data_IF_035358523363
#
_entry.id   IF_035358523363
#
_cell.length_a   1.000
_cell.length_b   1.000
_cell.length_c   1.000
_cell.angle_alpha   90.00
_cell.angle_beta   90.00
_cell.angle_gamma   90.00
#
_symmetry.space_group_name_H-M   'P 1'
#
loop_
_entity.id
_entity.type
_entity.pdbx_description
1 polymer ?
#
# COMPACT_ATOMS: atom_id res chain seq x y z
N UNK A 1 -17.30 25.42 31.24
CA UNK A 1 -17.01 23.65 30.48
C UNK A 1 -17.03 22.54 31.03
N UNK A 2 -17.90 21.13 31.25
CA UNK A 2 -17.55 20.70 32.09
C UNK A 2 -16.16 19.67 31.81
N UNK A 3 -15.73 19.16 32.88
CA UNK A 3 -14.59 17.89 32.97
C UNK A 3 -14.98 17.15 31.87
N UNK A 4 -15.95 16.49 31.39
CA UNK A 4 -16.92 15.56 30.91
C UNK A 4 -16.36 16.16 29.69
N UNK A 5 -16.64 17.30 29.14
CA UNK A 5 -16.43 17.85 27.49
C UNK A 5 -14.97 18.02 27.41
N UNK A 6 -14.15 18.27 28.27
CA UNK A 6 -12.87 18.59 28.17
C UNK A 6 -12.40 16.82 27.88
N UNK A 7 -12.24 15.94 28.60
CA UNK A 7 -12.26 14.89 28.20
C UNK A 7 -12.53 13.91 26.47
N UNK A 8 -14.23 14.42 26.36
CA UNK A 8 -14.41 14.35 24.92
C UNK A 8 -13.28 14.53 24.07
N UNK A 9 -13.16 15.87 24.05
CA UNK A 9 -11.92 16.80 23.09
C UNK A 9 -10.90 16.29 23.08
N UNK A 10 -9.99 15.96 24.03
CA UNK A 10 -8.79 15.26 23.92
C UNK A 10 -9.45 13.92 23.32
N UNK A 11 -9.76 12.32 23.74
CA UNK A 11 -9.90 12.13 22.92
C UNK A 11 -10.25 11.76 21.18
N UNK A 12 -11.13 12.94 21.20
CA UNK A 12 -11.04 12.98 19.69
C UNK A 12 -10.23 13.54 18.75
N UNK A 13 -9.36 14.10 19.49
CA UNK A 13 -7.88 14.37 18.83
C UNK A 13 -7.36 13.68 18.82
N UNK A 14 -6.69 12.88 20.07
CA UNK A 14 -5.98 11.67 20.03
C UNK A 14 -6.46 10.90 18.22
N UNK A 15 -7.52 10.24 18.80
CA UNK A 15 -8.16 9.60 17.69
C UNK A 15 -8.32 10.33 15.96
N UNK A 16 -8.03 11.54 16.29
CA UNK A 16 -7.77 12.20 14.76
C UNK A 16 -6.12 12.45 14.38
N UNK A 17 -4.99 12.36 15.31
CA UNK A 17 -4.18 12.00 14.98
C UNK A 17 -2.96 10.78 14.69
N UNK A 18 -3.86 9.82 15.29
CA UNK A 18 -3.88 8.15 15.61
C UNK A 18 -4.41 8.14 13.55
N UNK A 19 -5.21 8.29 12.92
CA UNK A 19 -6.25 8.85 11.44
C UNK A 19 -4.90 9.06 10.88
N UNK A 20 -4.66 10.05 11.03
CA UNK A 20 -3.62 10.91 10.34
C UNK A 20 -2.24 9.84 9.80
N UNK A 21 -1.90 9.68 10.80
CA UNK A 21 -0.31 8.98 11.10
C UNK A 21 -0.77 7.64 10.01
N UNK A 22 -1.90 6.84 10.40
CA UNK A 22 -2.34 5.71 9.45
C UNK A 22 -2.38 5.53 8.12
N UNK A 23 -2.73 6.74 7.93
CA UNK A 23 -2.77 7.33 6.63
C UNK A 23 -1.67 7.43 5.71
N UNK A 24 -0.97 8.29 6.41
CA UNK A 24 0.79 8.35 6.13
C UNK A 24 1.10 7.12 5.67
N UNK A 25 1.40 6.03 6.53
CA UNK A 25 1.85 4.69 6.35
C UNK A 25 1.14 3.93 5.46
N UNK A 26 -0.24 3.83 5.24
CA UNK A 26 -0.57 3.53 3.83
C UNK A 26 -0.53 4.48 2.68
N UNK A 27 -0.41 5.29 2.68
CA UNK A 27 0.26 6.27 1.55
C UNK A 27 1.46 5.48 0.93
N UNK A 28 2.84 5.21 2.29
CA UNK A 28 3.96 5.11 2.12
C UNK A 28 3.88 3.51 1.62
N UNK A 29 3.87 2.76 1.90
CA UNK A 29 3.28 0.97 1.57
C UNK A 29 2.57 0.69 0.01
N UNK A 30 0.98 1.75 -0.30
CA UNK A 30 0.84 1.85 -1.72
C UNK A 30 1.57 2.50 -2.48
N UNK A 31 2.70 3.20 -2.13
CA UNK A 31 3.72 3.88 -3.15
C UNK A 31 4.49 2.64 -3.57
N UNK A 32 5.34 1.87 -2.65
CA UNK A 32 6.11 0.82 -2.77
C UNK A 32 5.55 -0.49 -3.50
N UNK A 33 4.04 -0.68 -2.94
CA UNK A 33 3.51 -1.80 -4.10
C UNK A 33 3.21 -1.57 -5.50
N UNK A 34 3.57 -0.26 -6.12
CA UNK A 34 3.31 -0.22 -7.38
C UNK A 34 4.68 -0.64 -7.94
N UNK A 35 5.53 -0.69 -7.72
CA UNK A 35 7.04 -1.23 -8.15
C UNK A 35 7.07 -2.32 -8.39
N UNK A 36 8.12 -2.91 -9.56
CA UNK A 36 8.28 -3.88 -9.44
C UNK A 36 9.18 -4.68 -8.13
N UNK A 37 8.78 -5.45 -7.76
CA UNK A 37 9.45 -6.40 -6.62
C UNK A 37 11.09 -6.63 -6.65
N UNK A 38 11.22 -7.01 -8.08
CA UNK A 38 12.38 -7.49 -8.63
C UNK A 38 13.50 -6.68 -8.90
N UNK A 39 13.05 -5.54 -9.67
CA UNK A 39 13.85 -4.59 -10.20
C UNK A 39 13.89 -2.76 -9.56
N UNK A 40 12.23 -2.89 -8.44
CA UNK A 40 12.61 -1.87 -7.95
C UNK A 40 12.20 -0.27 -8.89
N UNK A 41 12.41 -0.61 -10.21
CA UNK A 41 13.01 0.76 -11.10
C UNK A 41 11.64 1.27 -11.96
N UNK A 42 11.05 -0.10 -12.23
CA UNK A 42 9.57 0.35 -13.22
C UNK A 42 8.32 -0.29 -12.38
N UNK A 43 7.66 0.43 -13.35
CA UNK A 43 6.23 -0.22 -12.18
C UNK A 43 5.47 -1.14 -12.38
N UNK A 44 5.02 -1.98 -11.40
CA UNK A 44 4.26 -3.15 -11.44
C UNK A 44 3.39 -3.20 -12.12
N UNK A 45 3.08 -4.17 -12.92
CA UNK A 45 1.98 -4.00 -13.96
C UNK A 45 1.30 -5.19 -13.81
N UNK A 46 1.70 -6.63 -13.40
CA UNK A 46 1.64 -7.96 -13.21
C UNK A 46 1.80 -8.24 -12.15
N UNK A 47 0.88 -9.09 -11.34
CA UNK A 47 0.16 -9.31 -9.69
C UNK A 47 0.06 -10.83 -10.08
N UNK A 48 0.73 -11.33 -9.39
CA UNK A 48 0.20 -13.02 -8.75
C UNK A 48 -1.13 -12.60 -8.04
N UNK A 49 -2.15 -13.12 -8.65
CA UNK A 49 -3.28 -13.58 -7.91
C UNK A 49 -3.27 -13.39 -6.01
N UNK A 50 -3.96 -11.83 -5.82
CA UNK A 50 -3.88 -11.94 -4.04
C UNK A 50 -2.69 -11.40 -3.77
N UNK A 51 -1.49 -11.02 -4.70
CA UNK A 51 -0.64 -10.85 -3.96
C UNK A 51 -0.40 -9.18 -3.87
N UNK A 52 0.38 -8.64 -2.49
CA UNK A 52 0.45 -7.09 -2.62
C UNK A 52 1.45 -6.24 -3.57
N UNK A 53 2.30 -7.19 -3.77
CA UNK A 53 4.03 -6.95 -4.60
C UNK A 53 3.37 -7.35 -6.44
N UNK A 54 3.72 -6.87 -7.14
CA UNK A 54 3.78 -7.01 -8.27
C UNK A 54 5.26 -6.94 -9.13
N UNK A 55 5.48 -7.27 -10.48
CA UNK A 55 6.39 -7.52 -11.42
C UNK A 55 6.17 -6.21 -12.93
N UNK A 56 7.33 -6.01 -12.99
CA UNK A 56 7.45 -4.96 -14.10
C UNK A 56 7.33 -6.37 -15.50
N UNK A 57 6.80 -5.67 -16.66
CA UNK A 57 6.99 -6.34 -17.90
C UNK A 57 8.24 -7.55 -18.42
N UNK A 58 8.70 -6.69 -17.81
CA UNK A 58 10.24 -7.48 -18.22
C UNK A 58 10.68 -8.48 -17.55
N UNK A 59 10.40 -8.09 -15.63
CA UNK A 59 11.10 -9.40 -14.99
C UNK A 59 10.08 -10.59 -14.98
N UNK A 60 8.71 -9.94 -14.86
CA UNK A 60 7.67 -11.07 -15.60
C UNK A 60 8.32 -12.06 -17.02
N UNK A 61 8.20 -11.54 -17.60
CA UNK A 61 8.61 -12.17 -18.21
C UNK A 61 9.87 -13.16 -18.53
N UNK A 62 10.81 -12.86 -17.74
CA UNK A 62 12.20 -13.43 -16.93
C UNK A 62 12.26 -14.59 -16.91
N UNK A 63 11.01 -14.24 -15.36
CA UNK A 63 10.89 -15.02 -14.43
C UNK A 63 9.55 -15.78 -14.09
N UNK A 64 8.60 -16.00 -15.28
CA UNK A 64 7.47 -16.81 -15.65
C UNK A 64 7.36 -17.05 -16.97
N UNK A 65 7.33 -18.13 -17.20
CA UNK A 65 7.25 -19.05 -18.14
C UNK A 65 6.24 -18.69 -18.91
N UNK A 66 4.47 -18.62 -18.24
CA UNK A 66 3.58 -18.11 -18.76
C UNK A 66 2.99 -17.03 -18.14
N UNK A 67 2.88 -15.81 -19.06
CA UNK A 67 1.96 -14.71 -18.00
C UNK A 67 0.38 -14.93 -17.48
N UNK A 68 -0.37 -15.79 -17.98
CA UNK A 68 -1.35 -16.05 -18.05
C UNK A 68 -2.13 -16.26 -16.06
N UNK A 69 -0.73 -16.84 -15.78
CA UNK A 69 -1.37 -16.47 -14.19
C UNK A 69 -0.89 -15.41 -13.57
N UNK A 70 -0.72 -14.46 -14.36
CA UNK A 70 -0.96 -12.82 -14.28
C UNK A 70 -1.81 -12.22 -14.06
N UNK A 71 -2.34 -11.23 -12.87
CA UNK A 71 -3.17 -10.67 -13.52
C UNK A 71 -2.37 -9.11 -13.72
N UNK A 72 -2.95 -8.31 -14.66
CA UNK A 72 -2.45 -6.76 -15.44
C UNK A 72 -3.58 -5.83 -14.67
N UNK A 73 -3.18 -4.99 -14.03
CA UNK A 73 -3.84 -4.04 -12.99
C UNK A 73 -3.49 -2.46 -13.31
#
# INVERSE_FOLDING_TARGET
MSLKESLRKLKENEKLSVKKEVKKELKKIKKNSQKCIICKNQQARYFLKGAIYGYCKNCALENFSDLSYLQKK
#
